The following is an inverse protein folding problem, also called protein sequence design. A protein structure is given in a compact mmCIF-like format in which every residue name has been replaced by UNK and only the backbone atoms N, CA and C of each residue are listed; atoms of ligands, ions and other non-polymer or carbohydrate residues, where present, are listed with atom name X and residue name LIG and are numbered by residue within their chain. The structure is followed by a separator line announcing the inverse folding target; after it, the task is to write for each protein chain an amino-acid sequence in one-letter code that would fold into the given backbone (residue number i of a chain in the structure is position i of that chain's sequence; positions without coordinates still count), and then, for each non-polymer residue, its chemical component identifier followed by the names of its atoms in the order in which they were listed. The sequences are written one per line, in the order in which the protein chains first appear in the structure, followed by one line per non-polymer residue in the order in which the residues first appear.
data_IF_447384951867
#
_entry.id   IF_447384951867
#
_cell.length_a   1.000
_cell.length_b   1.000
_cell.length_c   1.000
_cell.angle_alpha   90.00
_cell.angle_beta   90.00
_cell.angle_gamma   90.00
#
_symmetry.space_group_name_H-M   'P 1'
#
loop_
_entity.id
_entity.type
_entity.pdbx_description
1 polymer ?
#
# COMPACT_ATOMS: atom_id res chain seq x y z
N UNK A 1 0.87 19.97 -4.87
CA UNK A 1 0.89 19.09 -4.41
C UNK A 1 2.60 18.53 -3.65
N UNK A 2 2.48 18.43 -2.66
CA UNK A 2 4.02 18.52 -1.97
C UNK A 2 4.23 17.39 -0.94
N UNK A 3 5.04 16.50 -0.80
CA UNK A 3 6.01 15.24 -0.30
C UNK A 3 6.70 14.86 0.54
N UNK A 4 6.66 15.51 1.64
CA UNK A 4 7.95 15.84 3.19
C UNK A 4 7.46 14.28 3.92
N UNK A 5 8.81 13.66 3.56
CA UNK A 5 9.61 11.85 4.35
C UNK A 5 9.54 12.58 5.78
N UNK A 6 9.83 11.34 6.41
CA UNK A 6 10.04 11.60 8.03
C UNK A 6 11.22 10.51 7.83
N UNK A 7 12.49 10.89 8.65
CA UNK A 7 13.36 9.95 8.70
C UNK A 7 13.15 9.27 10.47
N UNK A 8 13.12 8.26 10.38
CA UNK A 8 12.93 7.78 11.79
C UNK A 8 14.05 6.74 12.85
N UNK A 9 13.71 6.69 14.31
CA UNK A 9 14.10 5.84 14.89
C UNK A 9 13.89 4.05 13.88
N UNK A 10 14.56 3.24 14.02
CA UNK A 10 14.67 1.79 14.07
C UNK A 10 13.39 1.79 14.43
N UNK A 11 11.97 1.32 13.51
CA UNK A 11 10.65 0.48 14.19
C UNK A 11 10.90 -1.15 14.81
N UNK A 12 10.65 -1.35 16.41
CA UNK A 12 11.01 -2.63 16.71
C UNK A 12 9.63 -3.13 16.53
N UNK A 13 9.76 -4.98 16.52
CA UNK A 13 8.48 -5.58 16.30
C UNK A 13 7.94 -5.97 17.38
N UNK A 14 6.24 -5.49 17.77
CA UNK A 14 5.76 -5.37 18.70
C UNK A 14 5.57 -3.87 18.96
N UNK A 15 6.30 -3.13 18.39
CA UNK A 15 6.25 -1.24 19.44
C UNK A 15 4.72 -0.85 18.76
N UNK A 16 4.34 0.24 19.59
CA UNK A 16 3.67 1.23 19.56
C UNK A 16 3.06 1.55 18.43
N UNK A 17 2.72 1.44 17.28
CA UNK A 17 2.57 2.21 16.04
C UNK A 17 2.18 3.94 16.22
N UNK A 18 0.76 4.00 16.30
CA UNK A 18 0.70 4.85 16.81
C UNK A 18 1.48 5.98 17.44
N UNK A 19 1.66 5.92 18.79
CA UNK A 19 3.07 6.64 19.69
C UNK A 19 4.18 6.52 18.86
N UNK A 20 4.93 6.10 18.18
CA UNK A 20 5.98 5.44 17.04
C UNK A 20 5.82 6.72 16.44
N UNK A 21 4.44 6.79 15.70
CA UNK A 21 4.19 8.12 14.60
C UNK A 21 4.04 9.55 15.79
N UNK A 22 3.40 9.47 16.77
CA UNK A 22 3.29 10.76 17.16
C UNK A 22 4.96 11.06 17.68
N UNK A 23 5.75 10.06 18.17
CA UNK A 23 6.99 10.44 17.89
C UNK A 23 7.33 11.34 17.24
N UNK A 24 7.44 10.76 15.93
CA UNK A 24 8.16 11.47 15.03
C UNK A 24 7.34 12.68 14.01
N UNK A 25 6.50 12.10 14.18
CA UNK A 25 5.46 13.15 13.22
C UNK A 25 4.74 14.53 14.23
N UNK A 26 5.19 15.39 14.24
CA UNK A 26 4.69 16.62 15.61
C UNK A 26 3.39 17.47 14.97
N UNK A 27 3.31 17.40 13.91
CA UNK A 27 2.27 17.89 12.98
C UNK A 27 1.68 17.24 11.73
N UNK A 28 0.40 17.63 11.48
CA UNK A 28 -0.09 16.63 10.16
C UNK A 28 -1.31 18.17 9.81
N UNK A 29 -1.22 18.73 8.42
CA UNK A 29 -2.10 20.10 8.42
C UNK A 29 -3.26 19.48 8.15
N UNK A 30 -3.97 19.82 8.44
CA UNK A 30 -5.06 19.58 7.49
C UNK A 30 -5.55 19.46 6.14
N UNK A 31 -6.20 18.41 5.54
CA UNK A 31 -6.34 17.72 4.21
C UNK A 31 -5.45 17.24 3.82
N UNK A 32 -4.19 16.54 4.50
CA UNK A 32 -3.60 15.84 4.18
C UNK A 32 -3.44 14.06 4.26
N UNK A 33 -2.45 13.81 3.76
CA UNK A 33 -2.55 11.92 3.79
C UNK A 33 -0.99 11.72 4.03
N UNK A 34 -1.11 11.22 5.60
CA UNK A 34 0.21 10.25 5.64
C UNK A 34 -0.04 8.60 4.97
N UNK A 35 1.54 8.59 4.61
CA UNK A 35 1.65 7.58 4.16
C UNK A 35 2.85 6.91 4.74
N UNK A 36 2.76 5.53 4.89
CA UNK A 36 2.79 4.60 6.02
C UNK A 36 3.19 3.22 5.29
N UNK A 37 4.64 2.97 4.94
CA UNK A 37 5.10 1.38 4.89
C UNK A 37 3.98 0.10 5.61
N UNK A 38 4.19 -0.65 4.90
CA UNK A 38 3.58 -1.99 4.93
C UNK A 38 4.38 -2.55 5.97
N UNK A 39 5.63 -2.61 6.51
CA UNK A 39 6.77 -3.20 6.80
C UNK A 39 6.97 -2.41 8.69
N UNK A 40 5.99 -1.26 8.48
CA UNK A 40 6.55 -0.96 10.19
C UNK A 40 4.94 -1.17 10.48
N UNK A 41 3.94 -1.50 9.71
CA UNK A 41 2.76 -1.93 9.99
C UNK A 41 2.41 -3.40 10.50
N UNK A 42 3.66 -4.27 9.34
CA UNK A 42 3.57 -5.33 9.69
C UNK A 42 4.31 -5.80 11.29
N UNK A 43 5.20 -5.36 11.20
CA UNK A 43 6.01 -5.29 12.94
C UNK A 43 5.16 -5.09 13.94
N UNK A 44 3.92 -4.06 13.70
CA UNK A 44 3.45 -3.79 14.49
C UNK A 44 1.99 -4.36 15.20
N UNK A 45 2.29 -5.67 13.96
CA UNK A 45 1.00 -6.79 14.03
C UNK A 45 1.38 -8.36 14.07
N UNK A 46 2.94 -7.78 14.55
CA UNK A 46 3.95 -9.56 14.63
C UNK A 46 3.91 -10.12 13.45
N UNK A 47 3.38 -9.41 12.51
CA UNK A 47 3.65 -10.35 10.94
C UNK A 47 4.99 -10.60 10.36
N UNK A 48 5.59 -11.03 11.61
CA UNK A 48 7.00 -11.61 10.87
C UNK A 48 7.20 -13.58 11.52
N UNK A 49 8.27 -13.93 10.59
CA UNK A 49 8.39 -15.44 10.43
C UNK A 49 10.27 -15.55 10.80
N UNK A 50 10.46 -16.41 11.84
CA UNK A 50 11.81 -16.61 11.76
C UNK A 50 12.22 -17.98 10.54
N UNK A 51 13.19 -17.37 9.90
CA UNK A 51 13.64 -18.02 8.60
C UNK A 51 14.31 -18.96 8.76
N UNK A 52 13.61 -20.36 8.61
CA UNK A 52 14.23 -21.38 8.80
C UNK A 52 15.17 -21.94 7.54
N UNK A 53 14.25 -22.22 6.65
CA UNK A 53 14.51 -22.44 5.10
C UNK A 53 13.56 -22.40 4.24
N UNK A 54 14.01 -22.56 2.75
CA UNK A 54 13.15 -22.10 1.82
C UNK A 54 11.72 -23.01 1.22
N UNK A 55 11.77 -24.23 2.21
CA UNK A 55 10.48 -24.91 1.90
C UNK A 55 9.50 -24.12 3.05
N UNK A 56 9.71 -23.56 4.30
CA UNK A 56 9.06 -23.14 5.23
C UNK A 56 8.35 -22.05 4.53
N UNK A 57 9.61 -20.84 3.58
CA UNK A 57 9.24 -20.02 2.70
C UNK A 57 7.96 -19.93 1.60
N UNK A 58 8.30 -21.24 1.27
CA UNK A 58 7.51 -21.38 0.21
C UNK A 58 5.97 -21.58 0.48
N UNK A 59 6.01 -22.41 1.82
CA UNK A 59 4.69 -22.96 2.05
C UNK A 59 3.66 -21.78 3.04
N UNK A 60 4.53 -20.73 2.74
CA UNK A 60 3.91 -19.22 3.70
C UNK A 60 3.41 -18.24 2.47
N UNK A 61 4.24 -18.55 1.20
CA UNK A 61 3.96 -17.57 -0.23
C UNK A 61 2.37 -18.16 -0.38
N UNK A 62 2.09 -19.39 -0.56
CA UNK A 62 1.61 -20.15 -0.78
C UNK A 62 0.07 -20.16 -0.20
N UNK A 63 0.28 -20.13 1.28
CA UNK A 63 -0.54 -19.74 2.47
C UNK A 63 -1.32 -18.23 2.22
N UNK A 64 -0.15 -17.05 2.09
CA UNK A 64 -0.81 -15.92 2.22
C UNK A 64 -1.38 -15.43 0.87
N UNK A 65 -1.09 -16.50 0.05
CA UNK A 65 -1.87 -15.96 -1.69
C UNK A 65 -2.78 -16.69 -1.82
N UNK A 66 -4.11 -16.53 -2.60
CA UNK A 66 -5.27 -17.35 -3.74
C UNK A 66 -4.32 -18.28 -4.69
N UNK A 67 -2.62 -17.13 -5.43
CA UNK A 67 -2.45 -18.25 -6.95
C UNK A 67 -1.14 -18.09 -6.45
N UNK A 68 -0.16 -18.96 -6.49
CA UNK A 68 1.32 -18.73 -6.33
C UNK A 68 1.71 -20.09 -7.25
N UNK A 69 2.28 -19.10 -8.55
CA UNK A 69 3.26 -19.74 -9.35
C UNK A 69 4.52 -19.51 -9.40
N UNK A 70 5.77 -20.26 -9.58
CA UNK A 70 6.84 -20.80 -9.17
C UNK A 70 7.39 -20.06 -10.76
N UNK A 71 8.27 -18.78 -10.52
CA UNK A 71 9.28 -18.71 -12.16
C UNK A 71 10.45 -18.50 -11.81
N UNK A 72 11.21 -18.22 -12.46
CA UNK A 72 12.53 -18.68 -12.76
C UNK A 72 13.24 -17.67 -11.77
N UNK A 73 13.14 -16.40 -10.84
CA UNK A 73 13.62 -15.96 -10.07
C UNK A 73 12.47 -15.55 -8.47
N UNK A 74 11.27 -15.82 -8.47
CA UNK A 74 10.83 -15.37 -7.79
C UNK A 74 9.24 -16.59 -8.00
N UNK A 75 8.21 -16.07 -7.04
CA UNK A 75 7.02 -16.58 -7.59
C UNK A 75 5.98 -15.48 -7.78
N UNK A 76 5.06 -15.65 -8.73
CA UNK A 76 3.97 -14.89 -9.70
C UNK A 76 2.73 -15.25 -8.31
N UNK A 77 2.24 -14.52 -7.08
CA UNK A 77 1.18 -14.32 -6.77
C UNK A 77 0.19 -13.62 -6.77
N UNK A 78 -1.38 -13.98 -6.20
CA UNK A 78 -2.26 -12.74 -6.12
C UNK A 78 -1.99 -13.20 -4.40
N UNK A 79 -2.36 -11.93 -4.22
CA UNK A 79 -2.65 -11.64 -2.84
C UNK A 79 -3.49 -10.63 -2.49
N UNK A 80 -4.70 -10.61 -1.48
CA UNK A 80 -6.03 -9.65 -1.31
C UNK A 80 -5.84 -8.33 -3.21
N UNK A 81 -6.13 -9.35 -3.95
CA UNK A 81 -6.68 -8.69 -5.55
C UNK A 81 -5.31 -7.98 -6.21
N UNK A 82 -4.38 -8.00 -5.36
CA UNK A 82 -2.86 -7.57 -6.00
C UNK A 82 -2.27 -8.83 -7.03
N UNK A 83 -1.30 -8.43 -7.74
CA UNK A 83 -0.27 -9.54 -8.17
C UNK A 83 0.80 -8.94 -7.59
N UNK A 84 1.16 -9.78 -7.20
CA UNK A 84 2.81 -9.63 -6.39
C UNK A 84 3.77 -10.31 -6.45
N UNK A 85 4.91 -10.40 -6.13
CA UNK A 85 6.35 -10.95 -6.01
C UNK A 85 5.71 -11.63 -4.66
N UNK A 86 6.09 -13.40 -4.44
CA UNK A 86 6.18 -13.99 -3.60
C UNK A 86 5.06 -13.36 -2.22
N UNK A 87 4.22 -12.91 -2.63
CA UNK A 87 3.37 -12.49 -1.59
C UNK A 87 3.54 -11.33 -0.75
N UNK A 88 4.04 -10.27 -1.25
CA UNK A 88 4.96 -9.41 -0.74
C UNK A 88 5.89 -9.64 0.27
N UNK A 89 6.23 -11.46 0.56
CA UNK A 89 7.11 -11.87 1.20
C UNK A 89 8.62 -11.11 0.98
N UNK A 90 8.99 -10.39 2.23
CA UNK A 90 10.29 -9.79 2.32
C UNK A 90 11.08 -10.40 3.35
N UNK A 91 12.64 -10.54 2.95
CA UNK A 91 13.53 -10.90 3.38
C UNK A 91 14.84 -9.41 4.18
N UNK A 92 14.61 -8.70 2.87
CA UNK A 92 15.38 -7.12 3.57
C UNK A 92 14.57 -7.01 5.19
N UNK A 93 15.44 -6.16 5.41
CA UNK A 93 15.12 -4.91 6.82
C UNK A 93 14.30 -6.32 7.62
N UNK A 94 14.38 -7.40 7.29
CA UNK A 94 14.40 -8.47 8.39
C UNK A 94 14.62 -8.76 9.94
N UNK A 95 15.87 -8.10 9.69
CA UNK A 95 16.82 -8.83 10.77
C UNK A 95 17.09 -10.60 10.88
N UNK A 96 17.29 -11.18 9.88
CA UNK A 96 16.88 -12.90 9.97
C UNK A 96 15.67 -13.26 10.34
N UNK A 97 14.58 -12.88 9.94
CA UNK A 97 13.06 -13.12 9.51
C UNK A 97 12.22 -13.05 8.24
N UNK A 98 11.60 -13.66 8.10
CA UNK A 98 10.53 -13.26 7.34
C UNK A 98 9.57 -11.78 7.55
N UNK A 99 9.55 -11.16 6.47
CA UNK A 99 8.56 -10.02 6.72
C UNK A 99 7.11 -10.10 6.06
N UNK A 100 5.93 -10.48 6.54
CA UNK A 100 4.87 -10.90 5.83
C UNK A 100 4.17 -9.41 6.15
N UNK A 101 3.45 -9.24 4.88
CA UNK A 101 2.08 -7.88 5.12
C UNK A 101 1.27 -8.26 6.05
N UNK A 102 0.98 -7.09 6.36
CA UNK A 102 -0.33 -6.68 7.38
C UNK A 102 -1.27 -7.28 6.78
N UNK A 103 -2.35 -8.27 8.40
CA UNK A 103 -3.32 -8.56 8.20
C UNK A 103 -4.17 -8.48 6.83
N UNK A 104 -4.53 -7.18 7.58
CA UNK A 104 -5.90 -6.21 6.93
C UNK A 104 -5.54 -4.77 6.38
N UNK A 105 -4.86 -4.30 5.61
CA UNK A 105 -4.41 -2.82 5.67
C UNK A 105 -5.76 -1.89 5.46
N UNK A 106 -6.39 -1.99 5.37
CA UNK A 106 -7.18 -1.51 5.07
C UNK A 106 -8.22 -1.20 6.39
N UNK A 107 -8.29 -2.04 7.51
CA UNK A 107 -8.51 -1.77 8.90
C UNK A 107 -7.26 -0.84 9.34
N UNK A 108 -5.84 -1.20 9.30
CA UNK A 108 -4.95 -0.63 10.05
C UNK A 108 -5.02 0.67 9.52
N UNK A 109 -5.22 0.62 8.44
CA UNK A 109 -5.18 2.32 7.83
C UNK A 109 -6.46 3.25 8.49
N UNK A 110 -7.56 2.37 8.56
CA UNK A 110 -9.04 2.97 9.79
C UNK A 110 -8.39 3.54 10.90
N UNK A 111 -7.68 2.18 11.71
CA UNK A 111 -7.04 2.37 12.81
C UNK A 111 -6.19 3.71 13.36
N UNK A 112 -5.36 3.42 12.03
CA UNK A 112 -4.09 4.86 12.62
C UNK A 112 -5.14 5.74 11.96
N UNK A 113 -5.89 6.19 11.19
CA UNK A 113 -6.39 7.33 10.98
C UNK A 113 -7.22 8.06 12.26
N UNK A 114 -8.05 6.52 12.78
CA UNK A 114 -8.67 6.99 14.05
C UNK A 114 -8.28 7.71 15.46
N UNK A 115 -6.62 6.96 15.35
CA UNK A 115 -6.06 7.59 16.55
C UNK A 115 -4.93 9.39 15.99
N UNK A 116 -5.08 9.03 14.83
CA UNK A 116 -3.69 10.12 14.24
C UNK A 116 -5.03 11.60 14.28
N UNK A 117 -6.22 11.19 13.59
CA UNK A 117 -7.58 12.39 13.54
C UNK A 117 -7.57 12.65 15.10
N UNK A 118 -7.81 11.97 16.24
CA UNK A 118 -8.11 12.32 17.00
C UNK A 118 -6.80 12.86 18.20
N UNK A 119 -5.49 12.65 17.80
CA UNK A 119 -4.37 13.33 18.22
C UNK A 119 -4.14 14.81 17.91
N UNK A 120 -4.40 14.35 16.90
CA UNK A 120 -4.08 16.05 16.32
C UNK A 120 -5.31 16.73 15.33
N UNK A 121 -6.51 16.41 15.88
CA UNK A 121 -7.59 16.87 16.34
C UNK A 121 -8.35 17.39 14.34
N UNK A 122 -7.72 16.72 13.95
CA UNK A 122 -8.07 16.55 11.85
C UNK A 122 -9.32 16.12 12.02
N UNK A 123 -9.91 17.10 10.46
CA UNK A 123 -11.21 17.04 10.18
C UNK A 123 -11.19 15.87 8.93
N UNK A 124 -9.69 16.20 8.54
CA UNK A 124 -9.22 15.79 6.91
C UNK A 124 -8.36 15.49 6.82
N UNK A 125 -8.07 13.84 7.38
CA UNK A 125 -6.88 13.25 7.33
C UNK A 125 -7.02 11.88 6.46
N UNK A 126 -6.44 11.67 5.25
CA UNK A 126 -6.22 10.31 5.01
C UNK A 126 -4.84 9.60 5.17
N UNK A 127 -4.84 8.50 5.42
CA UNK A 127 -4.20 7.39 5.83
C UNK A 127 -3.95 6.80 4.79
N UNK A 128 -2.54 5.91 4.11
CA UNK A 128 -2.13 5.66 3.02
C UNK A 128 -0.91 4.34 3.62
N UNK A 129 -1.32 3.05 3.33
CA UNK A 129 -0.95 2.11 3.70
C UNK A 129 0.07 1.27 2.25
N UNK A 130 1.29 1.39 2.28
CA UNK A 130 2.06 1.46 0.64
C UNK A 130 3.00 0.57 0.74
N UNK A 131 3.38 -0.51 -0.03
CA UNK A 131 4.54 -1.49 -0.52
C UNK A 131 5.14 -1.40 -1.88
N UNK A 132 6.35 -2.27 -2.07
CA UNK A 132 7.22 -1.85 -3.00
C UNK A 132 6.39 -3.26 -4.23
N UNK A 133 5.73 -2.72 -5.27
CA UNK A 133 5.34 -3.49 -6.35
C UNK A 133 5.76 -3.76 -7.50
N UNK A 134 5.34 -4.34 -8.85
CA UNK A 134 6.02 -4.30 -10.12
C UNK A 134 5.21 -3.99 -11.27
N UNK A 135 5.23 -3.62 -12.40
CA UNK A 135 4.27 -3.30 -13.74
C UNK A 135 5.04 -4.56 -14.80
N UNK A 136 4.21 -5.44 -15.80
CA UNK A 136 4.88 -6.07 -16.38
C UNK A 136 5.79 -5.37 -17.43
N UNK A 137 6.77 -5.94 -17.65
CA UNK A 137 7.45 -5.31 -18.62
C UNK A 137 8.34 -4.35 -18.55
N UNK A 138 8.54 -3.43 -17.03
CA UNK A 138 8.78 -2.09 -16.83
C UNK A 138 9.93 -2.91 -15.64
N UNK A 139 10.92 -2.00 -15.90
CA UNK A 139 12.41 -2.59 -14.80
C UNK A 139 12.14 -1.25 -13.72
N UNK A 140 12.69 -1.98 -12.30
CA UNK A 140 12.31 -1.22 -11.25
C UNK A 140 11.02 -1.42 -10.42
N UNK A 141 11.23 -1.33 -8.54
CA UNK A 141 10.20 -1.52 -8.00
C UNK A 141 9.46 0.03 -8.05
N UNK A 142 7.93 -0.13 -7.82
CA UNK A 142 7.05 1.06 -8.16
C UNK A 142 6.24 1.20 -6.42
N UNK A 143 5.91 1.85 -5.88
CA UNK A 143 4.64 1.92 -4.56
C UNK A 143 3.36 1.62 -5.20
N UNK A 144 2.99 0.75 -4.59
CA UNK A 144 1.56 0.07 -4.77
C UNK A 144 0.64 0.51 -2.84
N UNK A 145 -0.65 1.18 -3.12
CA UNK A 145 -1.76 1.22 -1.82
C UNK A 145 -1.91 -0.84 -1.86
N UNK A 146 -1.45 -0.77 -0.20
CA UNK A 146 -1.97 -2.01 -0.01
C UNK A 146 -3.24 -1.58 0.99
N UNK A 147 -3.91 -0.52 1.35
CA UNK A 147 -4.82 -0.53 2.02
C UNK A 147 -4.92 1.61 2.62
N UNK A 148 -5.91 1.75 2.45
CA UNK A 148 -5.97 3.42 2.49
C UNK A 148 -7.23 4.05 3.23
N UNK A 149 -7.29 4.74 4.40
CA UNK A 149 -8.79 5.14 4.87
C UNK A 149 -8.50 7.01 4.93
N UNK A 150 -9.97 7.74 4.89
CA UNK A 150 -9.63 9.06 4.59
C UNK A 150 -10.30 9.82 3.32
N UNK A 151 -10.12 9.11 2.26
CA UNK A 151 -10.29 9.76 0.62
C UNK A 151 -10.25 8.10 -0.13
N UNK A 152 -11.22 9.05 -0.95
CA UNK A 152 -11.36 8.17 -2.45
C UNK A 152 -10.44 7.93 -3.07
N UNK A 153 -10.10 6.36 -3.53
CA UNK A 153 -9.07 5.53 -3.72
C UNK A 153 -8.99 6.25 -5.37
N UNK A 154 -10.15 5.81 -5.96
CA UNK A 154 -10.89 5.75 -7.42
C UNK A 154 -11.03 7.47 -7.61
N UNK A 155 -10.71 8.26 -8.22
CA UNK A 155 -11.39 9.03 -9.33
C UNK A 155 -12.35 8.58 -10.88
N UNK A 156 -13.51 8.87 -10.45
CA UNK A 156 -14.22 8.32 -11.30
C UNK A 156 -14.50 9.75 -12.43
N UNK A 157 -14.01 9.44 -13.77
CA UNK A 157 -14.63 10.59 -15.01
C UNK A 157 -15.66 9.98 -15.68
N UNK A 158 -16.45 8.73 -15.50
CA UNK A 158 -17.42 8.30 -16.31
C UNK A 158 -18.27 9.14 -16.53
N UNK A 159 -19.29 9.31 -17.37
CA UNK A 159 -19.90 10.28 -17.78
C UNK A 159 -19.77 11.62 -17.78
N UNK A 160 -18.63 12.06 -17.29
CA UNK A 160 -18.52 13.71 -17.45
C UNK A 160 -18.33 13.72 -18.76
N UNK A 161 -17.83 14.92 -19.38
CA UNK A 161 -17.60 15.65 -20.65
C UNK A 161 -16.15 15.51 -20.81
N UNK A 162 -15.33 15.34 -21.44
CA UNK A 162 -14.17 15.93 -22.31
C UNK A 162 -13.89 17.62 -22.61
N UNK A 163 -12.63 17.90 -22.78
CA UNK A 163 -12.58 19.42 -23.46
C UNK A 163 -13.24 19.35 -25.06
N UNK A 164 -13.69 18.66 -25.16
CA UNK A 164 -14.57 18.41 -26.78
C UNK A 164 -16.06 18.73 -26.45
N UNK A 165 -16.48 18.23 -25.21
CA UNK A 165 -17.70 18.03 -24.92
C UNK A 165 -18.42 16.64 -24.89
N UNK A 166 -17.45 15.46 -25.31
CA UNK A 166 -17.61 14.24 -25.82
C UNK A 166 -17.39 13.18 -23.85
N UNK A 167 -18.57 12.61 -24.03
CA UNK A 167 -18.41 11.86 -22.55
C UNK A 167 -17.68 10.56 -22.55
N UNK A 168 -16.86 10.50 -21.63
CA UNK A 168 -16.12 9.71 -20.82
C UNK A 168 -16.71 8.25 -20.62
N UNK A 169 -16.12 7.33 -21.21
CA UNK A 169 -17.17 5.58 -21.00
C UNK A 169 -16.37 5.06 -20.05
N UNK A 170 -15.09 5.19 -19.98
CA UNK A 170 -13.96 3.97 -19.01
C UNK A 170 -13.23 4.96 -18.17
N UNK A 171 -12.76 6.20 -18.65
CA UNK A 171 -11.91 7.39 -17.81
C UNK A 171 -12.28 7.33 -16.14
N UNK A 172 -10.86 6.72 -15.54
CA UNK A 172 -10.82 6.31 -14.02
C UNK A 172 -9.83 6.64 -13.42
N UNK A 173 -8.83 7.37 -12.96
CA UNK A 173 -7.74 7.56 -12.34
C UNK A 173 -7.53 6.78 -11.27
N UNK A 174 -6.70 5.86 -10.84
CA UNK A 174 -6.14 5.36 -9.23
C UNK A 174 -5.86 6.03 -8.92
N UNK A 175 -6.05 6.66 -7.79
CA UNK A 175 -5.72 8.07 -6.97
C UNK A 175 -4.33 7.35 -5.64
N UNK A 176 -5.21 6.40 -5.15
CA UNK A 176 -4.52 5.38 -4.07
C UNK A 176 -2.91 5.15 -4.55
N UNK A 177 -3.26 4.55 -5.83
CA UNK A 177 -1.78 3.98 -6.14
C UNK A 177 -0.75 5.02 -6.89
N UNK A 178 -1.70 6.31 -7.63
CA UNK A 178 -0.68 7.26 -8.02
C UNK A 178 0.18 8.07 -6.76
N UNK A 179 -0.62 8.43 -5.48
CA UNK A 179 -0.03 8.52 -4.27
C UNK A 179 0.99 7.87 -3.93
N UNK A 180 0.93 6.25 -3.75
CA UNK A 180 1.66 5.51 -3.29
C UNK A 180 3.13 5.74 -3.85
N UNK A 181 3.19 5.39 -5.54
CA UNK A 181 4.14 5.29 -6.44
C UNK A 181 4.95 6.30 -6.06
N UNK A 182 4.10 7.77 -6.15
CA UNK A 182 5.08 9.09 -5.49
C UNK A 182 5.52 8.49 -4.06
N UNK A 183 4.97 8.36 -2.92
CA UNK A 183 5.34 8.49 -1.88
C UNK A 183 6.53 7.76 -1.63
N UNK A 184 6.35 6.65 -2.08
CA UNK A 184 7.45 5.31 -2.12
C UNK A 184 9.11 6.03 -2.92
N UNK A 185 8.68 6.38 -3.75
CA UNK A 185 9.44 7.23 -4.27
C UNK A 185 10.37 7.97 -3.81
N UNK A 186 9.82 9.00 -3.04
CA UNK A 186 10.00 9.55 -2.08
C UNK A 186 11.04 8.62 -1.18
N UNK A 187 10.32 8.43 -0.23
CA UNK A 187 10.63 7.53 0.40
C UNK A 187 11.79 5.92 0.71
N UNK A 188 12.23 6.22 -0.64
CA UNK A 188 13.20 5.12 -1.07
C UNK A 188 12.98 3.82 -0.75
N UNK A 189 13.75 2.46 -1.13
CA UNK A 189 13.38 1.69 -0.73
C UNK A 189 14.70 0.76 0.04
N UNK A 190 15.52 1.41 0.34
CA UNK A 190 16.97 1.00 1.05
C UNK A 190 16.84 1.32 2.52
N UNK A 191 18.01 1.83 3.07
CA UNK A 191 18.69 2.39 4.04
C UNK A 191 18.27 3.43 4.93
N UNK A 192 17.29 4.59 3.96
CA UNK A 192 16.92 5.84 4.42
C UNK A 192 16.14 6.04 5.89
N UNK A 193 15.36 4.98 6.25
CA UNK A 193 14.81 5.10 7.33
C UNK A 193 14.09 6.17 7.53
N UNK A 194 13.05 6.10 6.37
CA UNK A 194 11.86 7.30 6.08
C UNK A 194 10.45 6.63 5.72
N UNK A 195 9.85 5.94 6.55
CA UNK A 195 9.18 4.44 6.26
C UNK A 195 7.47 5.66 6.64
N UNK A 196 7.84 6.76 7.09
CA UNK A 196 6.71 8.25 7.12
C UNK A 196 6.71 8.81 5.98
N UNK A 197 5.56 9.41 5.42
CA UNK A 197 5.43 10.51 4.42
C UNK A 197 4.85 11.69 5.01
N UNK A 198 4.37 12.57 4.62
CA UNK A 198 2.94 13.57 4.86
C UNK A 198 2.82 14.17 2.99
N UNK A 199 1.73 14.05 2.49
CA UNK A 199 1.35 14.42 1.53
C UNK A 199 0.52 15.41 1.49
N UNK A 200 0.59 16.71 1.10
CA UNK A 200 -0.10 17.95 1.27
C UNK A 200 -0.66 18.43 0.12
N UNK A 201 -1.75 18.79 -0.55
CA UNK A 201 -2.60 19.24 -1.20
C UNK A 201 -2.57 17.86 -2.54
N UNK A 202 -2.86 17.16 -1.75
CA UNK A 202 -2.93 16.45 -2.78
C UNK A 202 -4.83 16.40 -3.77
N UNK A 203 -4.94 16.20 -4.75
CA UNK A 203 -6.43 16.26 -5.33
C UNK A 203 -7.21 15.43 -4.76
N UNK A 204 -7.58 14.84 -3.72
CA UNK A 204 -8.14 14.12 -3.71
C UNK A 204 -9.45 14.31 -2.89
N UNK A 205 -10.57 13.38 -2.91
CA UNK A 205 -11.85 13.72 -2.00
C UNK A 205 -11.79 12.74 -0.59
N UNK A 206 -11.70 13.63 -0.06
CA UNK A 206 -12.02 13.48 1.71
C UNK A 206 -13.08 12.87 1.82
N UNK A 207 -12.54 11.65 2.94
CA UNK A 207 -14.78 10.95 3.01
C UNK A 207 -14.11 10.19 4.16
N UNK A 208 -15.15 9.42 4.90
CA UNK A 208 -15.41 8.78 5.91
C UNK A 208 -15.79 7.08 5.77
N UNK A 209 -16.01 6.96 4.46
CA UNK A 209 -16.70 5.91 3.81
C UNK A 209 -15.43 5.00 2.67
N UNK A 210 -15.26 4.09 3.07
CA UNK A 210 -14.03 3.30 2.73
C UNK A 210 -14.64 2.18 1.80
N UNK A 211 -14.20 1.99 0.49
CA UNK A 211 -14.61 1.15 0.02
C UNK A 211 -13.60 0.42 -0.91
N UNK A 212 -13.21 -0.94 -0.05
CA UNK A 212 -11.95 -1.55 -0.48
C UNK A 212 -12.29 -2.02 -1.45
N UNK A 213 -13.31 -2.14 -2.84
CA UNK A 213 -13.52 -2.69 -3.84
C UNK A 213 -13.38 -1.69 -4.74
N UNK A 214 -13.18 -0.43 -4.45
CA UNK A 214 -13.12 0.30 -5.30
C UNK A 214 -11.91 0.36 -6.52
N UNK A 215 -10.65 -0.30 -6.20
CA UNK A 215 -9.27 -0.45 -6.58
C UNK A 215 -9.37 -1.63 -7.09
N UNK A 216 -9.90 -2.75 -7.08
CA UNK A 216 -10.24 -4.08 -7.24
C UNK A 216 -11.16 -4.24 -8.54
N UNK A 217 -10.64 -4.43 -9.90
CA UNK A 217 -11.31 -5.25 -10.79
C UNK A 217 -10.98 -6.88 -10.74
N UNK A 218 -12.02 -7.41 -11.34
CA UNK A 218 -12.16 -9.30 -11.91
C UNK A 218 -10.95 -8.94 -12.73
N UNK A 219 -10.56 -10.28 -12.75
CA UNK A 219 -9.07 -10.75 -13.65
C UNK A 219 -10.25 -10.99 -15.36
N UNK A 220 -11.23 -11.37 -15.42
CA UNK A 220 -12.04 -11.62 -17.05
C UNK A 220 -12.43 -10.34 -16.71
N UNK A 221 -12.35 -8.83 -16.50
CA UNK A 221 -12.28 -7.76 -17.00
C UNK A 221 -11.27 -6.74 -16.96
N UNK A 222 -10.01 -7.53 -16.38
CA UNK A 222 -9.35 -6.83 -16.63
C UNK A 222 -8.58 -6.67 -17.93
N UNK A 223 -7.36 -5.79 -18.47
CA UNK A 223 -6.74 -5.51 -19.27
C UNK A 223 -6.19 -7.07 -19.26
N UNK A 224 -5.00 -7.76 -18.99
CA UNK A 224 -4.43 -8.82 -18.46
C UNK A 224 -5.52 -9.95 -18.46
N UNK A 225 -6.29 -9.71 -18.51
CA UNK A 225 -7.30 -10.73 -18.39
C UNK A 225 -7.05 -12.14 -19.44
N UNK A 226 -6.39 -12.30 -20.74
CA UNK A 226 -5.82 -12.84 -21.73
C UNK A 226 -4.80 -14.06 -21.09
N UNK A 227 -3.88 -13.05 -20.52
CA UNK A 227 -2.89 -13.91 -19.31
C UNK A 227 -3.88 -14.92 -18.24
N UNK A 228 -4.69 -14.21 -17.06
CA UNK A 228 -4.97 -14.54 -16.54
C UNK A 228 -5.65 -15.63 -16.69
N UNK A 229 -6.63 -15.77 -17.96
CA UNK A 229 -7.14 -16.63 -18.36
C UNK A 229 -6.33 -18.12 -18.72
N UNK A 230 -5.17 -17.77 -18.75
CA UNK A 230 -4.08 -19.03 -19.18
C UNK A 230 -3.29 -19.98 -17.71
N UNK A 231 -3.95 -19.42 -16.89
CA UNK A 231 -3.47 -19.66 -15.70
C UNK A 231 -4.36 -20.41 -14.81
N UNK A 232 -5.96 -20.37 -15.33
CA UNK A 232 -6.64 -21.39 -14.79
C UNK A 232 -6.77 -22.48 -15.42
#
# INVERSE_FOLDING_TARGET
MEIKTARTSIFRENENLPEFIFKHIKKIPDKSILVVTSKIVALSEGRTVVHRNEKQKIALIKQESTLAIKTKNTWFTIKDGMVMAASGIDESNGNGKLMLLPKDSFKSAEFLRKKLAQKFRLKNLGVLITDSGFLPFRMGAIGLALGYAGFKGVRNYIGRKDIFGRILRFSRTDVADSLATAAVLSTGEGDERTPLAIITGAPVVFTNKINKKELRIKASKDIYAPLFNKLN
#
